data_IF_507445624643
#
_entry.id   IF_507445624643
#
_cell.length_a   1.000
_cell.length_b   1.000
_cell.length_c   1.000
_cell.angle_alpha   90.00
_cell.angle_beta   90.00
_cell.angle_gamma   90.00
#
_symmetry.space_group_name_H-M   'P 1'
#
loop_
_entity.id
_entity.type
_entity.pdbx_description
1 polymer ?
#
# COMPACT_ATOMS: atom_id res chain seq x y z
N UNK A 1 -20.71 -4.40 25.61
CA UNK A 1 -20.14 -4.60 24.82
C UNK A 1 -18.46 -4.95 25.12
N UNK A 2 -17.97 -4.27 25.47
CA UNK A 2 -16.76 -4.63 25.92
C UNK A 2 -16.18 -5.25 26.93
N UNK A 3 -16.98 -6.04 28.59
CA UNK A 3 -16.98 -6.74 28.83
C UNK A 3 -16.81 -8.10 28.50
N UNK A 4 -17.42 -8.41 27.54
CA UNK A 4 -17.15 -9.49 26.73
C UNK A 4 -16.26 -9.78 25.57
N UNK A 5 -15.44 -8.75 24.77
CA UNK A 5 -14.42 -8.45 24.79
C UNK A 5 -12.83 -9.04 25.38
N UNK A 6 -13.22 -8.69 26.89
CA UNK A 6 -12.18 -8.43 27.45
C UNK A 6 -12.07 -10.71 27.83
N UNK A 7 -13.53 -10.39 28.09
CA UNK A 7 -13.52 -12.28 28.27
C UNK A 7 -13.35 -12.80 27.60
N UNK A 8 -13.45 -12.86 25.88
CA UNK A 8 -12.94 -13.84 25.12
C UNK A 8 -11.35 -13.69 24.76
N UNK A 9 -10.43 -12.45 25.27
CA UNK A 9 -9.02 -12.39 24.99
C UNK A 9 -8.67 -13.14 26.13
N UNK A 10 -9.31 -13.18 27.16
CA UNK A 10 -8.26 -13.86 28.41
C UNK A 10 -8.47 -15.36 28.33
N UNK A 11 -9.92 -16.06 27.52
CA UNK A 11 -10.62 -17.23 27.18
C UNK A 11 -9.49 -17.65 26.22
N UNK A 12 -9.26 -17.18 25.33
CA UNK A 12 -7.86 -17.26 24.18
C UNK A 12 -6.79 -17.54 24.74
N UNK A 13 -6.42 -16.74 25.40
CA UNK A 13 -5.14 -16.70 25.80
C UNK A 13 -4.77 -17.82 27.29
N UNK A 14 -5.82 -18.29 28.16
CA UNK A 14 -5.83 -19.54 28.70
C UNK A 14 -6.03 -20.49 27.43
N UNK A 15 -6.46 -21.08 26.38
CA UNK A 15 -6.88 -22.10 25.73
C UNK A 15 -5.63 -21.96 25.17
N UNK A 16 -4.91 -20.95 24.58
CA UNK A 16 -3.44 -20.82 23.87
C UNK A 16 -2.27 -21.30 25.08
N UNK A 17 -2.18 -20.56 26.18
CA UNK A 17 -1.70 -21.42 27.15
C UNK A 17 -1.21 -22.71 27.37
N UNK A 18 -2.64 -23.71 27.45
CA UNK A 18 -3.04 -24.57 27.60
C UNK A 18 -2.75 -25.60 26.46
N UNK A 19 -2.79 -25.33 24.91
CA UNK A 19 -1.68 -25.84 23.87
C UNK A 19 -0.45 -26.63 24.25
N UNK A 20 -0.32 -27.91 23.21
CA UNK A 20 0.69 -28.52 23.32
C UNK A 20 1.72 -27.51 22.47
N UNK A 21 3.26 -27.74 22.24
CA UNK A 21 4.38 -26.99 21.12
C UNK A 21 3.30 -27.29 20.05
N UNK A 22 2.65 -28.68 19.70
CA UNK A 22 2.68 -28.69 17.91
C UNK A 22 1.09 -28.15 17.66
N UNK A 23 0.68 -28.08 18.65
CA UNK A 23 -1.13 -27.69 18.69
C UNK A 23 -0.42 -25.56 18.62
N UNK A 24 0.40 -25.51 18.90
CA UNK A 24 0.67 -24.00 19.47
C UNK A 24 1.32 -23.43 17.93
N UNK A 25 1.96 -24.28 16.91
CA UNK A 25 2.15 -24.12 15.77
C UNK A 25 1.63 -24.36 14.87
N UNK A 26 0.46 -25.32 14.53
CA UNK A 26 -0.25 -25.22 14.34
C UNK A 26 -1.87 -23.90 14.11
N UNK A 27 -1.55 -23.85 15.37
CA UNK A 27 -2.54 -22.48 15.62
C UNK A 27 -2.16 -20.98 15.04
N UNK A 28 -0.65 -21.06 14.90
CA UNK A 28 0.12 -19.77 14.38
C UNK A 28 -0.30 -19.96 12.71
N UNK A 29 -0.06 -21.10 12.14
CA UNK A 29 0.05 -21.42 10.69
C UNK A 29 -1.17 -21.11 10.26
N UNK A 30 -2.84 -21.66 10.70
CA UNK A 30 -4.12 -21.52 10.50
C UNK A 30 -4.36 -19.66 10.63
N UNK A 31 -3.68 -19.19 11.80
CA UNK A 31 -4.02 -17.82 11.63
C UNK A 31 -2.68 -17.25 10.97
N UNK A 32 -1.66 -17.37 10.11
CA UNK A 32 -0.66 -17.19 8.85
C UNK A 32 -2.00 -17.48 7.90
N UNK A 33 -2.26 -18.50 7.34
CA UNK A 33 -2.94 -19.03 6.12
C UNK A 33 -4.41 -17.86 6.19
N UNK A 34 -5.02 -18.05 7.14
CA UNK A 34 -5.86 -16.67 7.05
C UNK A 34 -6.08 -15.46 6.98
N UNK A 35 -4.70 -15.04 7.24
CA UNK A 35 -4.11 -13.37 7.09
C UNK A 35 -3.86 -13.59 5.24
N UNK A 36 -3.10 -14.24 5.35
CA UNK A 36 -3.03 -14.76 3.64
C UNK A 36 -3.48 -14.20 2.69
N UNK A 37 -4.96 -15.23 3.13
CA UNK A 37 -6.69 -14.32 2.13
C UNK A 37 -7.23 -13.87 2.59
N UNK A 38 -6.98 -13.14 3.78
CA UNK A 38 -7.46 -11.75 3.88
C UNK A 38 -6.66 -10.46 2.78
N UNK A 39 -5.03 -10.69 2.88
CA UNK A 39 -4.09 -10.07 2.02
C UNK A 39 -4.57 -9.96 0.44
N UNK A 40 -4.95 -11.17 0.43
CA UNK A 40 -5.03 -11.48 -1.31
C UNK A 40 -6.76 -10.53 -1.63
N UNK A 41 -7.56 -11.00 -0.94
CA UNK A 41 -8.61 -10.49 -0.99
C UNK A 41 -8.83 -8.80 -0.85
N UNK A 42 -7.95 -8.15 -0.28
CA UNK A 42 -7.86 -6.69 -0.32
C UNK A 42 -7.04 -6.24 -1.30
N UNK A 43 -6.26 -7.01 -1.66
CA UNK A 43 -5.33 -6.33 -3.09
C UNK A 43 -6.50 -6.76 -4.36
N UNK A 44 -7.31 -7.93 -4.46
CA UNK A 44 -8.18 -8.05 -4.99
C UNK A 44 -9.23 -6.84 -5.39
N UNK A 45 -9.63 -6.51 -4.29
CA UNK A 45 -10.61 -5.28 -4.25
C UNK A 45 -10.03 -4.20 -4.29
N UNK A 46 -8.61 -3.42 -4.26
CA UNK A 46 -7.76 -2.51 -4.84
C UNK A 46 -7.44 -2.41 -5.82
N UNK A 47 -6.97 -3.77 -6.59
CA UNK A 47 -6.51 -3.93 -8.27
C UNK A 47 -7.82 -3.87 -8.80
N UNK A 48 -7.59 -2.67 -9.99
CA UNK A 48 -9.09 -2.35 -10.72
C UNK A 48 -9.16 -3.39 -11.86
N UNK A 49 -10.47 -4.03 -11.93
CA UNK A 49 -10.51 -5.13 -13.03
C UNK A 49 -9.40 -4.66 -13.93
N UNK A 50 -9.18 -5.89 -15.01
CA UNK A 50 -8.25 -4.96 -16.18
C UNK A 50 -9.02 -4.97 -16.63
N UNK A 51 -9.45 -3.95 -17.26
CA UNK A 51 -10.32 -3.22 -18.88
C UNK A 51 -9.25 -4.13 -19.87
N UNK A 52 -9.43 -4.55 -20.94
CA UNK A 52 -8.71 -5.40 -21.75
C UNK A 52 -8.44 -4.95 -22.74
N UNK A 53 -8.37 -3.65 -23.17
CA UNK A 53 -7.83 -2.94 -24.22
C UNK A 53 -6.90 -1.69 -23.96
N UNK A 54 -5.30 -2.38 -24.20
CA UNK A 54 -4.41 -0.83 -24.45
C UNK A 54 -5.33 -0.36 -25.78
N UNK A 55 -5.39 0.53 -25.79
CA UNK A 55 -6.12 2.04 -26.55
C UNK A 55 -5.11 2.26 -27.19
N UNK A 56 -4.24 1.71 -27.38
CA UNK A 56 -3.08 2.66 -28.58
C UNK A 56 -2.58 1.16 -29.21
N UNK A 57 -2.41 1.19 -30.65
CA UNK A 57 -2.04 0.59 -31.45
C UNK A 57 -0.52 -0.05 -31.71
N UNK A 58 -0.25 -1.34 -31.52
CA UNK A 58 1.51 -1.35 -31.16
C UNK A 58 2.32 -1.03 -32.34
N UNK A 59 2.33 0.52 -32.14
CA UNK A 59 3.47 1.30 -33.36
C UNK A 59 4.44 -0.39 -33.28
N UNK A 60 4.60 -1.14 -34.56
CA UNK A 60 6.21 -1.86 -34.05
C UNK A 60 7.29 -0.89 -34.89
N UNK A 61 7.96 -0.66 -33.79
CA UNK A 61 9.01 0.28 -34.10
C UNK A 61 10.19 -0.60 -35.00
N UNK A 62 10.49 -0.16 -36.31
CA UNK A 62 12.01 -0.75 -36.80
C UNK A 62 12.76 -1.18 -35.51
N UNK A 63 13.35 -1.93 -35.45
CA UNK A 63 15.07 -2.28 -34.89
C UNK A 63 15.64 -0.87 -34.55
N UNK A 64 15.95 0.18 -35.93
CA UNK A 64 16.21 1.39 -36.39
C UNK A 64 15.99 2.47 -35.28
N UNK A 65 15.15 2.54 -35.47
CA UNK A 65 14.12 3.63 -34.85
C UNK A 65 14.05 3.10 -33.18
N UNK A 66 14.10 1.61 -32.80
CA UNK A 66 14.39 1.12 -31.46
C UNK A 66 15.65 1.55 -30.89
N UNK A 67 16.44 1.23 -31.63
CA UNK A 67 18.34 1.51 -31.35
C UNK A 67 18.30 3.09 -31.17
N UNK A 68 17.96 4.06 -32.37
CA UNK A 68 17.65 5.42 -32.24
C UNK A 68 17.28 6.23 -30.62
N UNK A 69 15.91 5.74 -30.46
CA UNK A 69 15.32 6.13 -29.35
C UNK A 69 15.59 5.35 -27.88
N UNK A 70 16.40 4.57 -27.97
CA UNK A 70 17.06 3.47 -27.09
C UNK A 70 18.66 4.86 -26.56
N UNK A 71 19.65 4.80 -27.31
CA UNK A 71 20.09 5.76 -27.27
C UNK A 71 20.08 6.99 -27.06
N UNK A 72 19.34 8.03 -27.46
CA UNK A 72 18.88 9.01 -27.06
C UNK A 72 18.19 9.24 -25.65
N UNK A 73 17.25 7.77 -25.17
CA UNK A 73 16.65 7.89 -23.76
C UNK A 73 18.05 7.81 -22.64
N UNK A 74 18.62 6.86 -22.63
CA UNK A 74 20.14 6.69 -22.41
C UNK A 74 20.73 8.06 -21.81
N UNK A 75 20.89 8.50 -23.03
CA UNK A 75 21.64 10.22 -22.53
C UNK A 75 20.65 11.04 -22.31
N UNK A 76 19.35 10.81 -22.08
CA UNK A 76 18.30 12.05 -21.14
C UNK A 76 18.58 11.93 -19.74
N UNK A 77 18.11 13.42 -19.54
CA UNK A 77 18.54 13.56 -17.69
C UNK A 77 16.65 13.71 -17.35
N UNK A 78 15.76 13.65 -18.23
CA UNK A 78 14.22 13.30 -17.73
C UNK A 78 14.39 12.40 -16.91
N UNK A 79 13.67 12.44 -15.57
CA UNK A 79 13.30 11.09 -15.03
C UNK A 79 11.76 11.19 -14.43
N UNK A 80 11.22 10.06 -13.61
CA UNK A 80 9.96 10.02 -13.35
C UNK A 80 10.77 9.16 -12.05
N UNK A 81 11.12 9.59 -10.57
CA UNK A 81 10.87 8.58 -9.82
C UNK A 81 9.64 7.40 -9.01
N UNK A 82 10.01 6.34 -9.04
CA UNK A 82 8.56 5.69 -8.36
C UNK A 82 9.57 5.22 -7.37
N UNK A 83 8.84 5.89 -6.37
CA UNK A 83 9.14 4.66 -4.93
C UNK A 83 8.21 3.88 -4.26
N UNK A 84 8.05 3.88 -3.04
CA UNK A 84 7.12 2.75 -2.52
C UNK A 84 5.78 2.32 -3.13
N UNK A 85 5.12 3.71 -3.30
CA UNK A 85 3.85 3.36 -3.75
C UNK A 85 3.58 2.72 -4.84
N UNK A 86 4.86 2.22 -5.59
CA UNK A 86 4.77 2.09 -6.90
C UNK A 86 3.94 3.12 -7.97
N UNK A 87 3.25 2.88 -9.00
CA UNK A 87 2.22 3.76 -10.11
C UNK A 87 1.13 3.76 -9.23
N UNK A 88 0.95 5.21 -9.29
CA UNK A 88 -0.40 6.08 -9.30
C UNK A 88 -0.63 6.98 -10.42
N UNK A 89 -2.01 7.49 -10.04
CA UNK A 89 -2.31 8.71 -11.07
C UNK A 89 -1.44 9.75 -11.16
N UNK A 90 -0.30 10.38 -9.98
CA UNK A 90 0.51 11.27 -10.40
C UNK A 90 1.98 10.67 -11.03
N UNK A 91 2.47 9.75 -10.80
CA UNK A 91 3.53 8.98 -11.76
C UNK A 91 3.12 9.08 -13.39
N UNK A 92 1.80 8.86 -13.42
CA UNK A 92 1.62 8.49 -15.23
C UNK A 92 1.09 10.33 -15.72
N UNK A 93 0.55 10.75 -14.42
CA UNK A 93 0.81 12.21 -15.11
C UNK A 93 2.23 13.34 -15.38
N UNK A 94 2.59 12.90 -14.40
CA UNK A 94 4.27 13.39 -14.67
C UNK A 94 4.87 12.63 -16.07
N UNK A 95 4.72 11.40 -15.81
CA UNK A 95 5.36 11.36 -17.31
C UNK A 95 4.68 11.68 -18.67
N UNK A 96 3.61 12.13 -18.98
CA UNK A 96 3.03 12.82 -19.43
C UNK A 96 3.58 14.43 -19.83
N UNK A 97 3.70 14.39 -18.69
CA UNK A 97 4.29 16.47 -18.30
C UNK A 97 5.48 16.25 -19.12
N UNK A 98 6.53 15.13 -19.16
CA UNK A 98 7.65 15.00 -19.36
C UNK A 98 7.45 14.97 -21.10
N UNK A 99 6.85 14.00 -21.66
CA UNK A 99 6.52 13.56 -22.81
C UNK A 99 6.03 14.88 -23.74
N UNK A 100 5.28 16.22 -23.23
CA UNK A 100 5.21 17.24 -23.87
C UNK A 100 6.72 18.08 -24.23
N UNK A 101 7.40 17.80 -24.17
CA UNK A 101 8.97 18.33 -24.70
C UNK A 101 9.49 17.50 -25.02
N UNK A 102 9.63 15.97 -24.43
CA UNK A 102 11.13 15.40 -24.95
C UNK A 102 10.00 13.63 -25.56
N UNK A 103 10.47 13.53 -25.88
CA UNK A 103 10.20 11.91 -26.85
C UNK A 103 10.34 10.81 -25.56
N UNK A 104 11.52 11.00 -25.10
CA UNK A 104 11.35 9.42 -24.18
C UNK A 104 11.56 10.36 -22.99
N UNK A 105 12.08 8.97 -21.84
CA UNK A 105 11.93 9.47 -20.30
C UNK A 105 12.58 8.31 -19.75
N UNK A 106 13.18 8.71 -18.66
CA UNK A 106 13.80 7.11 -17.90
C UNK A 106 12.70 6.91 -16.73
N UNK A 107 12.18 6.51 -16.28
CA UNK A 107 11.75 6.04 -15.28
C UNK A 107 12.48 4.94 -13.99
N UNK A 108 12.82 6.01 -12.69
CA UNK A 108 13.55 4.72 -11.85
C UNK A 108 12.90 4.51 -10.60
N UNK A 109 13.10 2.90 -10.69
CA UNK A 109 12.07 2.59 -9.73
C UNK A 109 12.97 1.89 -8.51
N UNK A 110 12.44 2.29 -7.39
CA UNK A 110 13.17 2.36 -6.08
C UNK A 110 12.57 0.95 -5.43
N UNK A 111 13.34 0.74 -4.41
CA UNK A 111 12.61 -0.55 -3.77
C UNK A 111 11.90 -1.85 -4.29
N UNK A 112 11.90 -2.26 -5.39
CA UNK A 112 11.01 -3.59 -5.90
C UNK A 112 12.09 -4.46 -6.52
N UNK A 113 11.78 -5.63 -6.23
CA UNK A 113 12.89 -6.90 -7.16
C UNK A 113 12.55 -6.58 -8.85
N UNK A 114 13.62 -7.01 -9.12
CA UNK A 114 13.55 -6.84 -10.70
C UNK A 114 12.62 -7.66 -11.44
N UNK A 115 11.65 -8.60 -11.35
CA UNK A 115 10.86 -9.15 -11.65
C UNK A 115 9.64 -7.91 -11.39
N UNK A 116 9.37 -7.57 -10.23
CA UNK A 116 8.34 -6.37 -9.88
C UNK A 116 8.71 -5.33 -10.69
N UNK A 117 10.07 -4.78 -10.90
CA UNK A 117 10.18 -3.82 -12.29
C UNK A 117 9.99 -3.99 -13.51
N UNK A 118 9.32 -5.87 -13.51
CA UNK A 118 9.10 -5.74 -15.13
C UNK A 118 7.47 -5.47 -15.63
N UNK A 119 6.79 -6.27 -14.09
CA UNK A 119 5.41 -6.12 -13.93
C UNK A 119 5.50 -4.50 -13.76
N UNK A 120 6.17 -3.53 -13.10
CA UNK A 120 5.45 -2.13 -13.27
C UNK A 120 5.81 -1.75 -14.49
N UNK A 121 6.45 -2.22 -15.72
CA UNK A 121 7.45 -1.38 -17.28
C UNK A 121 5.79 -2.00 -17.64
N UNK A 122 5.05 -3.13 -17.43
CA UNK A 122 4.14 -3.64 -18.87
C UNK A 122 2.28 -2.65 -18.33
N UNK A 123 2.91 -2.38 -16.76
CA UNK A 123 1.44 -1.94 -16.18
C UNK A 123 1.61 -0.13 -16.34
N UNK A 124 3.11 0.55 -16.40
CA UNK A 124 3.42 1.64 -17.07
C UNK A 124 3.18 1.96 -18.44
N UNK A 125 3.39 0.77 -19.13
CA UNK A 125 2.78 0.55 -20.43
C UNK A 125 1.79 1.00 -20.95
N UNK A 126 0.65 0.09 -20.44
CA UNK A 126 -0.87 0.11 -20.24
C UNK A 126 -1.36 1.31 -20.08
N UNK A 127 -0.94 1.57 -18.85
CA UNK A 127 -1.90 3.27 -18.40
C UNK A 127 -1.68 4.20 -19.04
N UNK A 128 -0.06 4.27 -19.59
CA UNK A 128 0.44 5.63 -19.71
C UNK A 128 0.67 5.37 -21.61
N UNK A 129 0.05 4.44 -22.31
CA UNK A 129 0.30 4.12 -23.83
C UNK A 129 1.39 3.73 -24.22
N UNK A 130 2.51 4.42 -23.42
CA UNK A 130 4.18 4.54 -23.77
C UNK A 130 4.69 3.33 -24.56
N UNK A 131 5.53 3.00 -25.06
CA UNK A 131 6.37 1.90 -25.61
C UNK A 131 7.44 1.99 -24.53
N UNK A 132 7.89 0.66 -23.80
CA UNK A 132 9.11 0.61 -23.01
C UNK A 132 9.84 -0.32 -23.96
N UNK A 133 11.25 0.78 -23.98
CA UNK A 133 12.46 0.56 -25.23
C UNK A 133 13.09 -0.52 -24.44
N UNK A 134 13.26 -0.21 -23.14
CA UNK A 134 14.98 -1.13 -22.26
C UNK A 134 14.31 -1.11 -20.73
N UNK A 135 14.54 -2.14 -20.36
CA UNK A 135 14.45 -2.63 -18.67
C UNK A 135 16.00 -2.49 -18.25
N UNK A 136 16.48 -1.31 -17.33
CA UNK A 136 18.29 -1.43 -16.92
C UNK A 136 18.26 -2.07 -16.02
N UNK A 137 19.90 -2.92 -15.95
CA UNK A 137 19.63 -3.09 -13.86
C UNK A 137 19.93 -2.67 -13.02
N UNK A 138 19.98 -1.50 -12.84
CA UNK A 138 19.91 -0.44 -11.75
C UNK A 138 18.05 0.16 -11.90
N UNK A 139 17.49 -0.85 -12.11
CA UNK A 139 16.02 -0.53 -12.24
C UNK A 139 15.38 0.32 -12.74
N UNK A 140 16.42 0.94 -13.87
CA UNK A 140 15.84 2.07 -14.66
C UNK A 140 15.13 2.14 -15.50
N UNK A 141 13.96 2.03 -16.34
CA UNK A 141 13.15 1.69 -17.52
C UNK A 141 12.97 2.83 -18.05
N UNK A 142 13.35 2.71 -19.35
CA UNK A 142 13.23 4.12 -20.61
C UNK A 142 11.83 3.60 -21.58
N UNK A 143 11.36 4.80 -21.17
CA UNK A 143 10.46 4.58 -22.11
C UNK A 143 9.97 5.58 -23.11
N UNK A 144 9.49 5.36 -24.02
CA UNK A 144 8.61 6.22 -25.27
C UNK A 144 7.53 6.83 -25.31
N UNK A 145 7.29 7.25 -25.89
CA UNK A 145 5.86 8.06 -25.68
C UNK A 145 4.82 7.63 -27.36
N UNK A 146 5.73 7.26 -28.63
CA UNK A 146 4.93 7.09 -29.59
C UNK A 146 5.12 7.94 -30.26
N UNK A 147 4.94 7.67 -31.64
CA UNK A 147 4.91 8.55 -32.68
C UNK A 147 3.66 9.45 -32.94
N UNK A 148 2.90 9.01 -32.68
CA UNK A 148 1.45 9.36 -32.52
C UNK A 148 1.12 9.90 -31.38
N UNK A 149 1.98 10.31 -30.36
CA UNK A 149 1.79 10.92 -28.82
C UNK A 149 1.04 12.44 -29.30
N UNK A 150 -0.38 12.53 -29.01
CA UNK A 150 -1.38 13.28 -28.49
C UNK A 150 -0.92 14.04 -26.98
N UNK A 151 -1.26 15.28 -26.64
CA UNK A 151 -1.48 15.18 -25.15
C UNK A 151 -2.84 14.97 -25.07
N UNK A 152 -2.88 13.90 -23.90
CA UNK A 152 -4.03 13.72 -22.85
C UNK A 152 -5.20 14.93 -23.30
N UNK A 153 -5.81 15.38 -23.15
CA UNK A 153 -6.96 16.31 -22.63
C UNK A 153 -6.58 16.68 -21.30
N UNK A 154 -6.38 17.76 -20.39
CA UNK A 154 -6.04 17.99 -18.97
C UNK A 154 -7.01 17.62 -18.11
N UNK A 155 -8.49 17.24 -18.51
CA UNK A 155 -9.33 16.55 -17.83
C UNK A 155 -8.92 14.65 -17.45
N UNK A 156 -8.32 14.47 -18.63
CA UNK A 156 -7.99 13.19 -18.75
C UNK A 156 -6.65 12.88 -18.76
N UNK A 157 -5.64 13.58 -18.34
CA UNK A 157 -3.90 13.59 -18.42
C UNK A 157 -3.28 12.64 -17.27
N UNK A 158 -4.36 11.75 -16.62
CA UNK A 158 -4.12 10.86 -15.75
C UNK A 158 -5.46 9.43 -16.39
N UNK A 159 -5.47 8.39 -16.50
CA UNK A 159 -6.16 7.80 -16.63
C UNK A 159 -7.04 7.26 -15.22
N UNK A 160 -8.71 7.54 -15.74
CA UNK A 160 -9.81 7.08 -14.21
C UNK A 160 -9.02 5.78 -13.86
N UNK A 161 -8.53 4.83 -14.99
CA UNK A 161 -8.24 3.53 -14.29
C UNK A 161 -6.97 3.25 -13.44
N UNK A 162 -6.15 4.14 -13.33
CA UNK A 162 -5.16 4.39 -12.37
C UNK A 162 -5.65 4.53 -10.84
N UNK A 163 -4.39 3.84 -9.90
CA UNK A 163 -5.05 3.96 -8.19
C UNK A 163 -4.45 5.56 -7.94
N UNK A 164 -5.95 5.46 -7.07
CA UNK A 164 -5.07 7.09 -6.17
C UNK A 164 -4.26 6.80 -5.27
N UNK A 165 -3.18 7.62 -4.74
CA UNK A 165 -2.20 8.19 -4.18
C UNK A 165 -2.39 7.07 -2.69
N UNK A 166 -3.28 7.39 -2.17
CA UNK A 166 -3.58 6.25 -0.75
C UNK A 166 -3.92 4.91 -1.08
N UNK A 167 -4.72 4.45 -2.28
CA UNK A 167 -5.04 3.00 -2.34
C UNK A 167 -3.28 2.66 -2.91
N UNK A 168 -3.00 2.95 -3.74
CA UNK A 168 -1.63 2.57 -4.29
C UNK A 168 -0.06 2.49 -2.89
N UNK A 169 -0.53 3.40 -2.05
CA UNK A 169 0.09 2.91 -0.63
C UNK A 169 -0.56 1.46 -0.26
N UNK A 170 -1.13 1.47 -0.23
CA UNK A 170 -2.25 0.53 0.55
C UNK A 170 -2.03 -1.00 0.06
N UNK A 171 -1.75 -0.75 -1.55
CA UNK A 171 -1.30 -1.84 -2.37
C UNK A 171 0.06 -2.20 -2.01
N UNK A 172 1.13 -1.12 -2.00
CA UNK A 172 2.05 -2.00 -1.28
C UNK A 172 2.51 -2.46 0.04
N UNK A 173 1.42 -2.06 0.77
CA UNK A 173 1.55 -2.17 2.32
C UNK A 173 0.88 -3.70 2.20
N UNK A 174 0.21 -4.31 1.73
CA UNK A 174 -0.82 -5.42 1.47
C UNK A 174 0.47 -6.73 0.40
N UNK A 175 0.89 -5.77 -0.19
CA UNK A 175 1.78 -6.78 -1.10
C UNK A 175 3.33 -7.46 -0.02
N UNK A 176 3.84 -5.75 0.79
CA UNK A 176 4.79 -6.26 2.05
C UNK A 176 4.40 -7.29 2.92
N UNK A 177 3.51 -7.05 3.18
CA UNK A 177 2.26 -8.17 4.52
C UNK A 177 2.39 -9.26 3.74
N UNK A 178 2.36 -9.71 2.77
CA UNK A 178 1.70 -10.91 1.61
C UNK A 178 3.34 -11.68 1.43
N UNK A 179 4.72 -11.14 1.35
CA UNK A 179 6.00 -11.31 0.86
C UNK A 179 6.45 -11.49 2.81
N UNK A 180 5.94 -11.23 3.98
CA UNK A 180 6.24 -11.43 4.97
C UNK A 180 5.87 -12.66 5.37
N UNK A 181 4.17 -13.31 5.28
CA UNK A 181 3.50 -14.06 5.53
C UNK A 181 3.66 -15.02 4.59
N UNK A 182 4.21 -15.00 3.53
CA UNK A 182 4.94 -16.07 2.71
C UNK A 182 5.60 -16.96 2.92
N UNK A 183 6.95 -15.90 3.65
CA UNK A 183 8.40 -16.54 4.32
C UNK A 183 8.25 -17.19 5.55
N UNK A 184 6.89 -16.40 6.43
CA UNK A 184 6.89 -17.02 7.51
C UNK A 184 5.89 -18.64 7.47
N UNK A 185 5.27 -19.13 6.38
CA UNK A 185 4.20 -20.34 6.56
C UNK A 185 5.23 -20.96 6.46
N UNK A 186 6.28 -21.07 5.58
CA UNK A 186 7.26 -22.33 5.20
C UNK A 186 7.95 -23.02 6.96
N UNK A 187 8.10 -22.06 7.14
CA UNK A 187 9.40 -21.82 8.50
C UNK A 187 8.68 -22.44 9.48
N UNK A 188 7.13 -22.04 9.73
CA UNK A 188 5.91 -22.59 10.43
C UNK A 188 5.53 -24.69 10.04
N UNK A 189 5.89 -24.90 8.72
CA UNK A 189 5.85 -25.97 8.63
C UNK A 189 6.84 -26.81 8.53
N UNK A 190 7.86 -26.00 8.81
CA UNK A 190 9.28 -27.19 9.24
C UNK A 190 9.46 -27.31 10.28
N UNK A 191 8.78 -26.18 11.24
CA UNK A 191 8.94 -26.50 12.61
C UNK A 191 7.83 -27.41 13.04
N UNK A 192 6.55 -27.64 12.60
CA UNK A 192 5.59 -28.56 12.75
C UNK A 192 6.36 -30.18 12.49
N UNK A 193 6.94 -30.21 11.01
CA UNK A 193 7.26 -31.69 10.92
C UNK A 193 8.85 -31.92 12.05
N UNK A 194 9.62 -31.09 12.41
CA UNK A 194 10.85 -31.24 13.46
C UNK A 194 9.85 -31.60 14.33
N UNK A 195 8.84 -31.25 14.97
CA UNK A 195 8.15 -31.71 16.30
C UNK A 195 7.45 -32.73 16.59
N UNK A 196 6.90 -33.21 15.01
CA UNK A 196 6.54 -34.49 15.25
C UNK A 196 7.53 -35.65 14.83
N UNK A 197 8.84 -35.29 14.30
CA UNK A 197 9.76 -35.80 14.04
C UNK A 197 10.32 -36.51 15.08
N UNK A 198 10.27 -35.67 16.58
CA UNK A 198 10.95 -35.71 17.78
C UNK A 198 9.73 -36.38 18.91
N UNK A 199 8.40 -35.97 18.56
CA UNK A 199 7.53 -37.02 19.18
C UNK A 199 7.59 -38.52 18.58
N UNK A 200 7.96 -38.94 17.62
CA UNK A 200 8.03 -39.98 17.11
C UNK A 200 9.41 -40.83 17.25
N UNK A 201 10.45 -40.57 17.54
CA UNK A 201 11.70 -40.68 18.06
C UNK A 201 11.18 -40.97 20.10
N UNK A 202 10.30 -40.13 20.82
CA UNK A 202 10.34 -40.47 21.96
C UNK A 202 9.34 -41.66 21.56
N UNK A 203 8.20 -41.86 21.00
CA UNK A 203 7.40 -42.91 21.12
C UNK A 203 8.44 -44.23 21.05
N UNK A 204 9.09 -44.32 19.79
CA UNK A 204 10.17 -45.25 19.21
C UNK A 204 11.06 -45.37 20.50
N UNK A 205 11.90 -45.06 21.43
CA UNK A 205 12.61 -45.02 22.43
C UNK A 205 11.47 -45.42 23.81
N UNK A 206 10.29 -44.87 23.92
CA UNK A 206 9.49 -45.78 24.90
C UNK A 206 9.37 -47.09 24.78
N UNK A 207 8.80 -47.18 23.73
CA UNK A 207 8.35 -48.65 23.06
C UNK A 207 9.12 -49.85 23.20
N UNK A 208 10.58 -49.40 22.79
CA UNK A 208 11.71 -50.23 23.06
C UNK A 208 12.33 -50.42 25.30
N UNK A 209 11.81 -49.56 25.66
CA UNK A 209 12.05 -49.49 26.95
C UNK A 209 11.47 -50.44 27.76
N UNK A 210 9.97 -50.49 27.10
CA UNK A 210 8.80 -51.67 27.69
C UNK A 210 8.90 -52.89 27.03
N UNK A 211 9.11 -53.06 25.90
CA UNK A 211 9.69 -54.86 25.62
C UNK A 211 10.92 -54.99 25.67
N UNK A 212 11.28 -55.46 27.14
CA UNK A 212 12.35 -55.77 27.99
C UNK A 212 12.95 -57.18 26.99
N UNK A 213 14.14 -57.26 26.58
CA UNK A 213 15.12 -58.57 25.76
C UNK A 213 16.57 -57.72 26.32
N UNK A 214 16.75 -58.17 27.48
CA UNK A 214 18.25 -58.05 27.65
C UNK A 214 19.51 -58.34 26.51
N UNK A 215 20.81 -57.42 26.71
CA UNK A 215 22.10 -57.57 26.24
C UNK A 215 22.82 -57.54 25.04
N UNK A 216 23.14 -56.48 24.65
CA UNK A 216 25.00 -55.93 24.78
C UNK A 216 25.17 -55.93 23.66
N UNK A 217 26.10 -54.63 23.53
CA UNK A 217 26.96 -53.96 22.37
C UNK A 217 26.62 -53.89 21.26
N UNK A 218 26.51 -53.19 20.42
CA UNK A 218 27.33 -52.40 19.51
C UNK A 218 27.89 -51.09 19.29
N UNK A 219 28.84 -50.61 19.06
CA UNK A 219 28.70 -48.99 19.16
C UNK A 219 28.43 -48.54 17.68
N UNK A 220 27.68 -47.55 17.09
CA UNK A 220 27.48 -46.71 16.19
C UNK A 220 27.33 -45.70 15.95
N UNK A 221 28.19 -45.41 14.94
CA UNK A 221 28.56 -43.87 15.25
C UNK A 221 27.79 -43.00 14.92
N UNK A 222 27.47 -41.78 15.82
CA UNK A 222 26.97 -40.24 15.88
C UNK A 222 27.26 -39.30 14.54
N UNK A 223 27.08 -39.91 13.56
CA UNK A 223 26.80 -39.32 12.68
C UNK A 223 25.75 -38.66 11.78
N UNK A 224 24.35 -38.50 12.32
CA UNK A 224 23.57 -37.41 12.09
C UNK A 224 23.70 -36.49 12.79
N UNK A 225 24.75 -36.07 13.16
CA UNK A 225 24.88 -34.41 14.15
C UNK A 225 26.11 -33.90 13.14
N UNK A 226 26.97 -34.64 12.55
CA UNK A 226 27.48 -34.22 11.87
C UNK A 226 27.18 -33.34 10.29
N UNK A 227 26.05 -34.55 9.80
CA UNK A 227 25.79 -34.12 8.75
C UNK A 227 24.50 -33.05 8.35
N UNK A 228 23.90 -32.36 9.55
CA UNK A 228 22.71 -31.31 9.72
C UNK A 228 24.22 -29.92 10.41
N UNK A 229 25.31 -30.38 10.84
CA UNK A 229 26.32 -29.17 10.55
C UNK A 229 26.93 -28.98 9.31
N UNK A 230 27.25 -29.76 8.23
CA UNK A 230 27.69 -29.55 7.12
C UNK A 230 26.40 -29.20 6.05
N UNK A 231 24.97 -29.43 6.61
CA UNK A 231 24.04 -28.47 5.53
C UNK A 231 23.63 -26.88 6.17
N UNK A 232 24.18 -26.55 7.49
CA UNK A 232 24.16 -25.59 7.95
C UNK A 232 25.24 -24.57 7.40
N UNK A 233 26.67 -25.05 7.16
CA UNK A 233 27.81 -24.82 6.88
C UNK A 233 27.56 -24.71 5.19
N UNK A 234 26.99 -25.00 4.54
CA UNK A 234 26.94 -25.45 2.80
C UNK A 234 26.00 -23.93 2.73
N UNK A 235 24.76 -23.99 3.52
CA UNK A 235 23.79 -22.82 3.41
C UNK A 235 24.19 -21.50 3.03
N UNK A 236 25.56 -21.29 4.26
CA UNK A 236 26.16 -19.98 4.78
C UNK A 236 27.34 -19.74 3.70
N UNK A 237 27.79 -20.46 3.16
CA UNK A 237 29.03 -19.57 1.95
C UNK A 237 28.65 -19.03 0.69
N UNK A 238 26.99 -18.73 0.31
CA UNK A 238 26.96 -18.02 -1.01
C UNK A 238 27.01 -15.89 -0.58
N UNK A 239 27.34 -15.61 0.68
CA UNK A 239 27.33 -14.35 0.77
C UNK A 239 28.76 -14.21 1.39
N UNK A 240 29.42 -13.34 0.17
CA UNK A 240 30.75 -12.99 0.50
C UNK A 240 30.89 -11.93 1.45
N UNK A 241 31.75 -11.71 2.60
CA UNK A 241 32.79 -10.64 3.13
C UNK A 241 31.82 -9.18 2.44
N UNK A 242 31.85 -9.05 4.02
CA UNK A 242 32.42 -7.74 4.39
C UNK A 242 31.49 -7.45 6.15
N UNK A 243 32.85 -7.63 7.20
CA UNK A 243 32.41 -6.02 8.72
C UNK A 243 31.79 -7.05 9.55
N UNK A 244 32.70 -6.84 10.50
CA UNK A 244 33.28 -7.46 12.04
C UNK A 244 32.47 -7.18 13.29
N UNK A 245 32.25 -8.21 13.91
CA UNK A 245 32.55 -8.73 15.43
C UNK A 245 32.29 -7.49 16.41
N UNK A 246 30.79 -7.78 17.22
CA UNK A 246 30.87 -7.42 18.75
C UNK A 246 29.94 -8.28 19.34
N UNK A 247 30.14 -8.93 20.37
CA UNK A 247 29.29 -8.26 21.41
C UNK A 247 27.54 -9.72 21.86
N UNK A 248 28.05 -11.20 22.20
CA UNK A 248 27.22 -11.71 22.88
C UNK A 248 26.58 -10.91 24.01
N UNK A 249 25.21 -10.21 23.67
CA UNK A 249 24.59 -10.39 25.36
C UNK A 249 23.02 -11.03 24.65
N UNK A 250 22.39 -12.01 25.35
CA UNK A 250 21.38 -12.56 25.06
C UNK A 250 20.68 -12.01 26.14
N UNK A 251 19.95 -10.79 26.45
CA UNK A 251 18.83 -10.56 26.67
C UNK A 251 17.53 -11.26 25.60
N UNK A 252 17.19 -11.97 26.53
CA UNK A 252 15.99 -12.76 25.83
C UNK A 252 14.49 -11.68 26.26
N UNK A 253 14.44 -10.98 25.03
CA UNK A 253 13.27 -9.85 25.13
C UNK A 253 11.99 -10.36 23.98
N UNK A 254 11.44 -11.87 23.85
CA UNK A 254 10.75 -12.42 22.94
C UNK A 254 8.93 -11.93 23.52
N UNK A 255 8.87 -10.90 24.08
CA UNK A 255 7.70 -10.46 24.47
C UNK A 255 7.03 -9.11 24.24
N UNK A 256 7.92 -8.05 23.63
CA UNK A 256 7.65 -6.98 23.29
C UNK A 256 6.66 -6.53 21.73
N UNK A 257 6.58 -8.15 21.13
CA UNK A 257 6.55 -7.44 19.92
C UNK A 257 5.12 -8.00 19.46
N UNK A 258 4.25 -8.32 20.34
CA UNK A 258 2.69 -9.02 20.22
C UNK A 258 1.83 -7.79 19.56
N UNK A 259 2.47 -6.63 20.22
CA UNK A 259 1.66 -5.80 20.69
C UNK A 259 1.13 -4.94 18.90
N UNK A 260 2.08 -5.24 18.03
CA UNK A 260 2.35 -4.29 16.43
C UNK A 260 1.69 -4.98 15.68
N UNK A 261 0.72 -5.35 15.97
CA UNK A 261 -0.47 -6.20 15.29
C UNK A 261 -1.91 -5.80 15.90
N UNK A 262 -2.51 -5.37 16.74
CA UNK A 262 -3.37 -4.65 17.27
C UNK A 262 -3.74 -3.47 16.39
N UNK A 263 -2.70 -2.59 16.55
CA UNK A 263 -3.39 -1.33 15.96
C UNK A 263 -4.03 -1.01 14.66
N UNK A 264 -5.49 -1.39 14.27
CA UNK A 264 -6.55 -0.79 14.04
C UNK A 264 -6.37 0.09 12.18
N UNK A 265 -6.81 -0.56 11.41
CA UNK A 265 -7.05 0.41 10.42
C UNK A 265 -8.50 -0.58 9.78
N UNK A 266 -10.06 -0.84 10.75
CA UNK A 266 -10.87 -1.00 10.08
C UNK A 266 -11.38 0.33 9.82
N UNK A 267 -11.36 0.78 8.48
CA UNK A 267 -12.04 1.66 7.50
C UNK A 267 -13.32 0.96 7.53
N UNK A 268 -14.33 1.10 8.60
CA UNK A 268 -15.98 1.22 8.03
C UNK A 268 -16.68 2.58 8.24
N UNK A 269 -16.89 2.90 7.19
CA UNK A 269 -17.93 3.92 6.65
C UNK A 269 -19.19 4.40 7.78
N UNK A 270 -19.00 4.91 9.02
CA UNK A 270 -20.09 4.91 9.54
C UNK A 270 -19.88 6.74 9.43
N UNK A 271 -21.07 7.30 9.47
CA UNK A 271 -22.14 8.43 9.44
C UNK A 271 -20.93 9.04 10.78
N UNK A 272 -20.43 10.29 10.62
CA UNK A 272 -19.23 11.06 11.31
C UNK A 272 -20.65 12.08 12.18
N UNK A 273 -21.37 11.72 13.16
CA UNK A 273 -22.04 12.41 14.30
C UNK A 273 -20.58 13.02 14.81
N UNK A 274 -20.53 14.27 14.18
CA UNK A 274 -19.27 15.40 15.39
C UNK A 274 -19.58 15.65 16.73
N UNK A 275 -18.52 15.13 16.64
CA UNK A 275 -18.20 15.52 18.66
C UNK A 275 -17.44 16.69 18.35
N UNK A 276 -18.83 17.55 19.37
CA UNK A 276 -18.07 19.20 19.32
C UNK A 276 -16.34 18.84 19.78
N UNK A 277 -15.46 20.07 19.03
CA UNK A 277 -14.17 19.49 19.52
C UNK A 277 -14.11 20.88 20.83
N UNK A 278 -12.97 20.18 21.75
CA UNK A 278 -12.34 20.86 22.71
C UNK A 278 -12.11 22.34 22.85
N UNK A 279 -13.25 23.22 22.33
CA UNK A 279 -12.41 24.83 21.95
C UNK A 279 -13.44 25.54 23.31
N UNK A 280 -14.77 24.66 24.27
CA UNK A 280 -15.82 25.06 24.62
C UNK A 280 -15.06 25.42 26.47
N UNK A 281 -14.15 25.19 26.68
CA UNK A 281 -13.24 25.23 27.84
C UNK A 281 -12.57 26.83 27.78
N UNK A 282 -12.79 27.43 27.18
CA UNK A 282 -11.68 28.75 26.97
C UNK A 282 -12.45 30.21 27.25
N UNK A 283 -13.73 30.19 27.25
CA UNK A 283 -15.06 31.13 27.85
C UNK A 283 -14.32 31.39 29.18
N UNK A 284 -13.15 31.48 29.76
CA UNK A 284 -13.48 32.37 31.27
C UNK A 284 -11.72 33.11 31.02
N UNK A 285 -11.29 34.19 30.02
CA UNK A 285 -10.64 35.49 30.27
C UNK A 285 -11.01 36.41 30.61
N UNK A 286 -10.79 37.20 31.79
CA UNK A 286 -11.39 38.58 32.00
C UNK A 286 -10.78 39.42 31.33
N UNK A 287 -11.12 40.25 30.70
CA UNK A 287 -11.16 41.79 30.35
C UNK A 287 -9.78 42.16 30.59
N UNK A 288 -8.97 43.06 30.17
CA UNK A 288 -8.33 43.45 30.21
C UNK A 288 -7.89 44.73 29.05
N UNK A 289 -8.50 45.39 28.61
CA UNK A 289 -8.98 46.82 27.60
C UNK A 289 -7.47 47.41 27.62
N UNK A 290 -7.23 47.32 26.21
CA UNK A 290 -6.59 48.30 25.48
C UNK A 290 -6.22 48.51 24.15
N UNK A 291 -6.51 49.29 23.43
CA UNK A 291 -6.27 49.45 22.11
C UNK A 291 -6.64 48.70 20.62
N UNK A 292 -8.02 48.92 20.59
CA UNK A 292 -9.11 47.89 19.03
C UNK A 292 -9.41 49.43 18.77
N UNK A 293 -9.01 49.35 17.68
CA UNK A 293 -9.60 49.96 16.36
C UNK A 293 -10.67 49.37 15.97
N UNK A 294 -12.06 50.30 15.78
CA UNK A 294 -13.30 49.76 15.46
C UNK A 294 -13.21 48.93 13.88
N UNK A 295 -13.17 47.69 14.20
CA UNK A 295 -13.24 46.66 12.80
C UNK A 295 -14.77 46.64 12.19
N UNK A 296 -15.80 47.28 13.04
CA UNK A 296 -17.41 47.44 12.36
C UNK A 296 -17.12 48.18 11.62
N UNK A 297 -16.23 49.59 12.06
CA UNK A 297 -16.26 50.65 11.33
C UNK A 297 -15.75 50.12 9.97
N UNK A 298 -14.55 49.28 9.56
CA UNK A 298 -13.94 49.41 8.68
C UNK A 298 -15.05 48.43 7.71
N UNK A 299 -15.75 47.49 8.30
CA UNK A 299 -17.13 46.70 7.47
C UNK A 299 -17.53 47.25 7.29
N UNK A 300 -18.37 48.58 7.56
CA UNK A 300 -19.12 49.94 6.78
C UNK A 300 -18.74 50.63 5.86
N UNK A 301 -17.41 50.26 5.97
CA UNK A 301 -16.55 51.39 4.86
C UNK A 301 -16.50 50.56 3.56
N UNK A 302 -16.62 49.13 3.75
CA UNK A 302 -16.26 48.35 2.60
C UNK A 302 -17.96 47.97 2.00
N UNK A 303 -18.82 48.35 2.66
CA UNK A 303 -20.39 47.89 1.76
C UNK A 303 -20.95 49.27 1.42
N UNK A 304 -20.34 50.76 1.73
CA UNK A 304 -20.55 51.70 0.96
C UNK A 304 -19.83 52.03 -0.47
N UNK A 305 -18.99 51.56 -0.85
CA UNK A 305 -18.26 51.76 -2.28
C UNK A 305 -18.25 50.66 -2.75
N UNK A 306 -19.54 50.49 -3.59
CA UNK A 306 -20.09 49.84 -4.78
C UNK A 306 -20.99 51.41 -5.54
N UNK A 307 -20.31 51.79 -6.78
CA UNK A 307 -21.21 52.79 -7.57
C UNK A 307 -22.68 52.48 -7.37
N UNK A 308 -23.38 52.78 -7.03
CA UNK A 308 -24.73 53.77 -7.24
C UNK A 308 -26.09 52.93 -8.60
N UNK A 309 -26.88 52.37 -8.06
CA UNK A 309 -28.12 52.09 -8.75
C UNK A 309 -28.77 52.72 -9.12
N UNK A 310 -29.28 53.23 -10.31
CA UNK A 310 -30.10 52.56 -11.19
C UNK A 310 -30.89 53.45 -12.35
N UNK A 311 -31.28 52.51 -13.59
CA UNK A 311 -33.08 52.12 -12.86
C UNK A 311 -34.24 51.01 -13.63
N UNK A 312 -34.49 50.74 -13.58
CA UNK A 312 -35.78 50.10 -13.71
C UNK A 312 -36.15 49.64 -14.93
N UNK A 313 -35.59 48.11 -15.38
CA UNK A 313 -36.50 47.12 -16.19
C UNK A 313 -36.29 46.16 -16.03
N UNK A 314 -37.60 45.77 -15.70
CA UNK A 314 -38.67 44.79 -15.24
C UNK A 314 -38.39 43.56 -16.81
N UNK A 315 -37.86 42.20 -16.97
CA UNK A 315 -38.36 41.86 -17.85
C UNK A 315 -36.89 41.19 -18.96
N UNK A 316 -35.33 42.30 -18.97
CA UNK A 316 -35.13 41.41 -19.66
C UNK A 316 -33.80 40.70 -19.84
N UNK A 317 -33.69 40.03 -18.39
CA UNK A 317 -31.96 38.97 -18.24
C UNK A 317 -32.95 37.78 -17.91
N UNK A 318 -34.21 36.89 -18.23
CA UNK A 318 -34.37 35.77 -18.65
C UNK A 318 -34.07 34.68 -19.96
N UNK A 319 -33.80 35.75 -20.58
CA UNK A 319 -33.88 35.21 -22.18
C UNK A 319 -32.75 34.31 -22.46
N UNK A 320 -31.25 34.23 -21.74
CA UNK A 320 -30.21 33.77 -21.71
C UNK A 320 -29.83 32.40 -21.34
N UNK A 321 -31.02 32.26 -20.49
CA UNK A 321 -31.24 30.98 -19.37
C UNK A 321 -31.07 29.88 -19.82
N UNK A 322 -30.34 28.85 -19.97
CA UNK A 322 -30.83 27.30 -20.09
C UNK A 322 -31.77 26.76 -19.44
N UNK A 323 -32.27 26.07 -20.09
CA UNK A 323 -33.79 24.91 -19.35
C UNK A 323 -33.33 24.53 -18.20
N UNK A 324 -32.09 24.28 -17.49
CA UNK A 324 -32.04 23.72 -16.62
C UNK A 324 -31.75 25.21 -15.60
N UNK A 325 -31.43 26.20 -15.93
CA UNK A 325 -31.53 27.37 -14.79
C UNK A 325 -32.73 27.64 -14.49
N UNK A 326 -33.37 27.49 -15.76
CA UNK A 326 -35.07 28.00 -15.35
C UNK A 326 -35.61 27.22 -14.39
N UNK A 327 -35.30 25.60 -14.72
CA UNK A 327 -35.60 24.69 -13.52
C UNK A 327 -35.33 25.02 -12.22
N UNK A 328 -33.50 25.25 -12.22
CA UNK A 328 -33.42 25.63 -10.46
C UNK A 328 -33.92 26.78 -10.05
N UNK A 329 -34.20 27.77 -11.16
CA UNK A 329 -34.62 29.23 -9.94
C UNK A 329 -36.50 28.81 -9.83
N UNK A 330 -36.98 27.87 -10.08
CA UNK A 330 -38.38 27.62 -10.08
C UNK A 330 -38.10 26.72 -9.05
N UNK A 331 -37.15 25.75 -8.60
CA UNK A 331 -37.36 25.15 -7.09
C UNK A 331 -37.19 26.56 -6.12
N UNK A 332 -35.94 26.68 -6.25
CA UNK A 332 -35.72 28.01 -5.06
C UNK A 332 -36.61 28.98 -4.93
N UNK A 333 -37.40 29.34 -5.83
CA UNK A 333 -38.59 29.97 -5.41
C UNK A 333 -39.87 29.27 -4.90
N UNK A 334 -40.11 27.70 -5.01
CA UNK A 334 -41.06 27.15 -4.45
C UNK A 334 -40.34 26.60 -2.84
N UNK A 335 -39.46 26.59 -2.46
CA UNK A 335 -38.55 26.47 -1.38
C UNK A 335 -38.88 27.13 -0.13
N UNK A 336 -38.51 28.91 -0.99
CA UNK A 336 -38.97 29.96 -0.31
C UNK A 336 -40.13 30.20 -0.04
N UNK A 337 -41.25 29.86 -0.88
CA UNK A 337 -42.93 29.98 -0.22
C UNK A 337 -43.16 28.79 0.04
N UNK A 338 -42.55 27.96 0.94
CA UNK A 338 -42.89 27.02 2.18
C UNK A 338 -42.41 27.29 3.29
N UNK A 339 -41.35 28.11 3.14
CA UNK A 339 -40.91 28.28 4.57
C UNK A 339 -41.56 29.93 5.53
N UNK A 340 -42.07 30.41 5.02
CA UNK A 340 -43.17 31.50 5.16
C UNK A 340 -44.61 30.34 5.64
#
# INVERSE_FOLDING_TARGET
>A
MVRWLKFFRYKKKKDYERMTSEEKVLYKLTKARRKEERLLEALDKIEPKESSETTHDPEILTPEEHFYYLKMGEKCKNYVPVGRRGIYQGVILNMHLHWKKHQTLKVIVKTFSPEEVKEIAAELARLSGGIVLDIQEENIIIMYRGKNYSQPPTEIMSPRTTLSRKKALDKSKYRDALRAVKKYIPKLEQDLELLQSQAERKTCREENQLAGVCNVDSGGDFEGSNRLKELLVRSGKVIGDDVSMIGSDMGSESESLSDIFETDTDHEDEDKEEKPLYLDEFEKFSVRTEGKENFEYHLRQVSTSSPQEMPNGKDAELSDLDEVDRLVLRAASLLKKKRN
#
